data_IF_804798386834
#
_entry.id   IF_804798386834
#
_cell.length_a   1.000
_cell.length_b   1.000
_cell.length_c   1.000
_cell.angle_alpha   90.00
_cell.angle_beta   90.00
_cell.angle_gamma   90.00
#
_symmetry.space_group_name_H-M   'P 1'
#
loop_
_entity.id
_entity.type
_entity.pdbx_description
1 polymer ?
#
# COMPACT_ATOMS: atom_id res chain seq x y z
N UNK A 1 0.24 -4.39 26.70
CA UNK A 1 0.55 -4.55 25.09
C UNK A 1 0.08 -6.03 24.57
N UNK A 2 -0.56 -5.51 24.00
CA UNK A 2 -1.40 -7.02 23.82
C UNK A 2 -0.78 -7.27 22.37
N UNK A 3 0.01 -8.12 21.75
CA UNK A 3 0.87 -8.56 20.53
C UNK A 3 -0.56 -9.72 19.62
N UNK A 4 -1.05 -9.36 18.87
CA UNK A 4 -1.86 -9.91 18.11
C UNK A 4 -1.42 -11.76 17.64
N UNK A 5 -2.15 -12.73 17.66
CA UNK A 5 -1.69 -13.49 16.94
C UNK A 5 -1.32 -13.56 15.67
N UNK A 6 -1.83 -12.89 15.37
CA UNK A 6 -1.74 -12.57 14.12
C UNK A 6 -0.81 -11.63 13.04
N UNK A 7 0.12 -11.29 14.47
CA UNK A 7 1.35 -10.14 13.37
C UNK A 7 2.46 -11.09 13.21
N UNK A 8 2.79 -12.41 14.15
CA UNK A 8 3.98 -12.60 13.98
C UNK A 8 4.47 -13.48 12.60
N UNK A 9 2.88 -13.89 12.07
CA UNK A 9 3.45 -14.90 10.98
C UNK A 9 3.88 -13.76 9.79
N UNK A 10 3.84 -12.25 9.80
CA UNK A 10 4.08 -11.21 8.38
C UNK A 10 5.72 -11.39 8.78
N UNK A 11 5.92 -10.91 10.20
CA UNK A 11 6.91 -10.27 9.98
C UNK A 11 8.53 -11.03 9.57
N UNK A 12 8.29 -12.33 9.45
CA UNK A 12 9.15 -14.18 9.13
C UNK A 12 9.18 -13.56 7.73
N UNK A 13 7.60 -13.44 7.08
CA UNK A 13 7.88 -13.63 5.86
C UNK A 13 8.24 -12.28 5.04
N UNK A 14 9.14 -11.13 5.25
CA UNK A 14 8.79 -10.20 5.37
C UNK A 14 10.39 -9.45 4.87
N UNK A 15 11.31 -10.61 5.97
CA UNK A 15 12.88 -10.11 6.08
C UNK A 15 13.73 -10.10 5.53
N UNK A 16 13.38 -11.59 3.98
CA UNK A 16 14.24 -11.85 3.19
C UNK A 16 13.36 -11.77 1.77
N UNK A 17 12.70 -11.70 1.71
CA UNK A 17 12.25 -11.77 -0.25
C UNK A 17 12.59 -11.29 -1.02
N UNK A 18 12.90 -11.93 -2.61
CA UNK A 18 13.43 -11.51 -3.25
C UNK A 18 12.25 -11.58 -4.18
N UNK A 19 11.81 -10.33 -4.76
CA UNK A 19 11.09 -10.06 -5.65
C UNK A 19 11.16 -9.87 -7.59
N UNK A 20 11.15 -10.55 -7.78
CA UNK A 20 11.62 -10.61 -9.49
C UNK A 20 11.47 -9.21 -10.04
N UNK A 21 10.28 -8.49 -9.38
CA UNK A 21 10.02 -7.55 -10.60
C UNK A 21 9.65 -6.96 -9.23
N UNK A 22 9.65 -5.33 -9.39
CA UNK A 22 8.86 -4.16 -8.35
C UNK A 22 7.17 -4.14 -8.36
N UNK A 23 6.63 -5.08 -9.90
CA UNK A 23 4.83 -5.13 -10.23
C UNK A 23 5.06 -6.36 -8.87
N UNK A 24 5.83 -7.31 -8.79
CA UNK A 24 5.70 -8.63 -7.75
C UNK A 24 5.40 -8.21 -6.89
N UNK A 25 6.50 -6.98 -6.17
CA UNK A 25 6.44 -6.35 -4.66
C UNK A 25 5.23 -5.37 -4.08
N UNK A 26 4.60 -4.62 -5.72
CA UNK A 26 3.61 -3.91 -5.39
C UNK A 26 2.79 -4.77 -5.56
N UNK A 27 2.21 -5.90 -5.78
CA UNK A 27 1.12 -6.57 -5.87
C UNK A 27 1.09 -7.20 -4.52
N UNK A 28 2.38 -7.85 -4.14
CA UNK A 28 2.18 -7.90 -2.09
C UNK A 28 1.63 -7.25 -1.84
N UNK A 29 2.20 -6.00 -1.88
CA UNK A 29 1.59 -4.82 -0.55
C UNK A 29 0.72 -4.42 -1.12
N UNK A 30 -0.18 -4.54 -2.22
CA UNK A 30 -1.27 -4.34 -2.40
C UNK A 30 -2.11 -5.16 -1.84
N UNK A 31 -2.04 -6.36 -1.51
CA UNK A 31 -2.78 -7.23 -1.10
C UNK A 31 -2.61 -6.82 0.51
N UNK A 32 -1.44 -6.52 1.08
CA UNK A 32 -1.38 -6.56 2.45
C UNK A 32 -1.96 -5.29 2.94
N UNK A 33 -1.71 -3.94 2.28
CA UNK A 33 -2.72 -2.58 2.83
C UNK A 33 -4.14 -2.79 2.43
N UNK A 34 -4.84 -3.83 1.17
CA UNK A 34 -6.05 -3.99 1.18
C UNK A 34 -6.25 -4.65 2.70
N UNK A 35 -5.81 -5.39 3.37
CA UNK A 35 -6.07 -6.03 4.35
C UNK A 35 -6.43 -5.34 5.48
N UNK A 36 -5.23 -4.52 5.54
CA UNK A 36 -5.29 -3.11 6.79
C UNK A 36 -5.83 -2.03 6.64
N UNK A 37 -6.36 -2.02 5.70
CA UNK A 37 -7.36 -1.07 4.73
C UNK A 37 -7.25 0.46 5.18
N UNK A 38 -6.00 0.50 4.18
CA UNK A 38 -4.90 1.97 3.90
C UNK A 38 -4.64 2.05 2.43
N UNK A 39 -4.24 3.02 1.79
CA UNK A 39 -3.39 3.47 1.68
C UNK A 39 -2.20 3.65 1.40
N UNK A 40 -1.48 3.58 -0.12
CA UNK A 40 -0.22 4.31 0.04
C UNK A 40 0.12 4.54 -1.76
N UNK A 41 1.48 5.02 -1.50
CA UNK A 41 1.84 6.15 -2.91
C UNK A 41 3.43 5.91 -2.68
N UNK A 42 3.63 5.56 -4.20
CA UNK A 42 5.06 5.64 -4.72
C UNK A 42 5.72 7.03 -4.66
N UNK A 43 6.59 6.78 -3.45
CA UNK A 43 7.83 8.30 -2.96
C UNK A 43 8.84 7.99 -4.13
N UNK A 44 9.43 7.32 -4.56
CA UNK A 44 10.80 7.35 -5.10
C UNK A 44 10.55 5.36 -5.78
N UNK A 45 10.87 5.87 -7.81
CA UNK A 45 11.02 4.53 -8.68
C UNK A 45 11.95 4.74 -9.28
N UNK A 46 12.99 3.89 -9.35
CA UNK A 46 14.27 4.38 -10.27
C UNK A 46 14.94 2.57 -10.83
N UNK A 47 15.84 2.43 -11.77
CA UNK A 47 16.34 1.28 -11.90
C UNK A 47 16.90 0.24 -11.05
N UNK A 48 16.75 1.04 -9.54
CA UNK A 48 17.67 0.04 -8.75
C UNK A 48 16.90 0.63 -6.81
N UNK A 49 15.81 1.02 -6.96
CA UNK A 49 15.27 1.36 -6.10
C UNK A 49 13.33 1.33 -5.89
N UNK A 50 12.95 1.08 -4.97
CA UNK A 50 11.65 1.34 -4.72
C UNK A 50 11.16 1.82 -3.36
N UNK A 51 10.99 2.94 -3.51
CA UNK A 51 9.99 3.31 -2.21
C UNK A 51 8.65 3.43 -2.07
N UNK A 52 8.26 2.80 -1.02
CA UNK A 52 6.87 3.11 -0.96
C UNK A 52 6.49 3.98 0.03
N UNK A 53 5.54 5.08 0.42
CA UNK A 53 5.14 5.22 1.66
C UNK A 53 2.79 5.27 2.06
N UNK A 54 2.87 5.72 2.98
CA UNK A 54 1.70 5.79 3.52
C UNK A 54 1.07 6.99 2.36
N UNK A 55 0.24 6.90 1.90
CA UNK A 55 -0.83 7.74 1.24
C UNK A 55 -0.41 9.19 2.08
N UNK A 56 -1.27 9.05 3.42
CA UNK A 56 -1.26 10.14 4.06
C UNK A 56 0.43 10.89 4.45
N UNK A 57 0.38 12.51 4.21
CA UNK A 57 1.54 13.06 4.69
C UNK A 57 2.02 12.82 6.30
N UNK A 58 3.36 12.72 6.02
CA UNK A 58 4.25 12.77 7.57
C UNK A 58 3.73 11.16 8.42
N UNK A 59 2.92 9.82 7.39
CA UNK A 59 2.67 8.85 8.38
C UNK A 59 4.40 7.95 7.90
N UNK A 60 4.50 7.75 9.04
CA UNK A 60 5.69 6.65 9.38
C UNK A 60 5.74 5.80 8.43
N UNK A 61 4.91 5.02 8.11
CA UNK A 61 4.60 3.99 7.32
C UNK A 61 5.15 4.13 6.31
N UNK A 62 6.33 2.94 5.86
CA UNK A 62 6.99 3.05 4.72
C UNK A 62 7.94 1.88 4.54
N UNK A 63 7.67 1.76 3.00
CA UNK A 63 8.86 0.29 2.90
C UNK A 63 9.91 0.67 1.73
N UNK A 64 11.35 0.29 1.86
CA UNK A 64 12.10 0.39 0.65
C UNK A 64 12.96 -0.79 0.19
N UNK A 65 12.42 -1.39 -0.94
CA UNK A 65 13.21 -2.20 -1.72
C UNK A 65 14.41 -1.74 -2.62
N UNK A 66 15.28 -2.49 -2.68
CA UNK A 66 16.96 -1.90 -3.49
C UNK A 66 16.93 -3.32 -4.66
N UNK A 67 17.34 -3.18 -5.71
CA UNK A 67 17.45 -4.19 -6.23
C UNK A 67 18.93 -4.63 -6.31
N UNK A 68 19.44 -5.94 -6.45
CA UNK A 68 20.63 -6.60 -5.99
C UNK A 68 21.46 -6.59 -7.39
N UNK A 69 22.50 -6.58 -7.26
CA UNK A 69 23.20 -6.85 -8.41
C UNK A 69 23.55 -8.38 -8.86
N UNK A 70 23.64 -9.23 -8.17
CA UNK A 70 24.31 -10.52 -7.96
C UNK A 70 22.51 -11.29 -8.80
N UNK A 71 21.61 -10.45 -8.52
CA UNK A 71 20.49 -11.42 -9.22
C UNK A 71 19.10 -10.02 -9.53
N UNK A 72 18.60 -10.06 -10.49
CA UNK A 72 17.46 -9.32 -11.36
C UNK A 72 16.62 -8.95 -10.42
N UNK A 73 16.47 -9.29 -9.00
CA UNK A 73 15.83 -9.37 -8.00
C UNK A 73 15.44 -7.95 -7.30
N UNK A 74 14.13 -7.59 -6.47
CA UNK A 74 14.27 -6.94 -5.59
C UNK A 74 14.46 -7.19 -4.07
N UNK A 75 15.17 -6.43 -3.21
CA UNK A 75 15.26 -7.00 -1.89
C UNK A 75 14.37 -5.97 -1.28
N UNK A 76 13.59 -6.42 0.06
CA UNK A 76 13.26 -5.48 0.94
C UNK A 76 14.67 -5.21 1.91
N UNK A 77 14.59 -3.97 1.88
CA UNK A 77 15.54 -3.45 2.78
C UNK A 77 15.49 -2.90 4.15
N UNK A 78 14.03 -1.90 4.22
CA UNK A 78 13.16 -1.59 5.54
C UNK A 78 12.01 -1.85 5.23
N UNK A 79 11.17 -1.69 6.11
CA UNK A 79 9.99 -1.86 6.39
C UNK A 79 9.52 -0.82 7.71
N UNK A 80 8.76 -0.32 7.89
CA UNK A 80 8.20 0.37 8.93
C UNK A 80 6.75 0.29 8.71
N UNK A 81 6.44 -0.98 10.06
CA UNK A 81 4.79 -1.35 9.68
C UNK A 81 3.55 0.09 11.04
N UNK A 82 4.78 0.57 11.53
CA UNK A 82 3.47 1.75 11.69
C UNK A 82 2.72 2.87 11.50
N UNK A 83 2.00 3.45 11.59
CA UNK A 83 1.59 4.38 11.55
C UNK A 83 1.39 5.58 12.65
N UNK A 84 1.51 6.66 11.97
CA UNK A 84 1.13 7.66 12.97
C UNK A 84 -0.03 8.36 12.42
N UNK A 85 -0.69 8.15 10.96
CA UNK A 85 -1.58 8.95 10.41
C UNK A 85 -2.93 8.23 11.64
N UNK A 86 -4.26 8.92 11.48
CA UNK A 86 -5.30 8.46 12.57
C UNK A 86 -6.62 7.66 11.71
N UNK A 87 -6.75 7.02 11.74
CA UNK A 87 -7.67 6.05 11.51
C UNK A 87 -8.99 6.93 11.03
N UNK A 88 -9.27 7.80 11.35
CA UNK A 88 -10.31 9.19 11.08
C UNK A 88 -9.59 9.71 10.02
N UNK A 89 -8.69 9.83 9.49
CA UNK A 89 -7.92 10.79 8.51
C UNK A 89 -8.33 9.80 7.06
N UNK A 90 -7.83 8.22 7.05
CA UNK A 90 -7.94 7.27 6.32
C UNK A 90 -9.24 6.76 5.94
N UNK A 91 -10.62 7.08 6.91
CA UNK A 91 -11.88 6.98 6.64
C UNK A 91 -12.29 8.23 5.98
N UNK A 92 -11.94 9.41 6.32
CA UNK A 92 -12.77 10.36 5.48
C UNK A 92 -12.29 10.70 4.40
N UNK A 93 -10.50 10.35 3.90
CA UNK A 93 -10.68 10.17 2.33
C UNK A 93 -10.99 9.08 1.92
N UNK A 94 -11.43 7.99 2.40
CA UNK A 94 -12.13 6.94 1.97
C UNK A 94 -13.28 7.36 1.38
N UNK A 95 -14.19 7.81 2.34
CA UNK A 95 -15.67 8.51 1.59
C UNK A 95 -15.55 9.68 0.57
N UNK A 96 -14.46 10.23 0.53
CA UNK A 96 -14.11 11.42 -0.83
C UNK A 96 -14.01 10.21 -1.90
N UNK A 97 -12.85 9.74 -2.00
CA UNK A 97 -12.87 8.72 -3.03
C UNK A 97 -14.02 8.37 -3.77
N UNK A 98 -14.58 7.80 -2.38
CA UNK A 98 -15.78 6.66 -3.19
C UNK A 98 -17.07 7.41 -3.30
N UNK A 99 -17.16 8.80 -2.62
CA UNK A 99 -17.95 10.00 -3.20
C UNK A 99 -18.15 9.92 -4.97
N UNK A 100 -16.67 10.88 -4.87
CA UNK A 100 -16.00 10.92 -6.68
C UNK A 100 -16.68 9.98 -7.48
N UNK A 101 -16.16 8.50 -7.21
CA UNK A 101 -16.42 7.78 -8.11
C UNK A 101 -17.82 7.16 -8.30
N UNK A 102 -18.61 7.32 -7.06
CA UNK A 102 -20.30 7.66 -7.44
C UNK A 102 -20.69 8.69 -8.11
N UNK A 103 -20.05 9.55 -7.99
CA UNK A 103 -20.02 10.87 -8.95
C UNK A 103 -19.76 10.24 -10.61
N UNK A 104 -19.03 10.07 -10.76
CA UNK A 104 -18.27 10.13 -11.63
C UNK A 104 -18.68 8.82 -12.64
N UNK A 105 -19.33 7.36 -11.52
CA UNK A 105 -19.56 6.22 -12.56
C UNK A 105 -21.38 5.80 -12.91
N UNK A 106 -21.61 6.31 -11.21
CA UNK A 106 -22.84 5.45 -11.06
C UNK A 106 -24.03 6.60 -11.61
N UNK A 107 -23.99 7.71 -11.26
CA UNK A 107 -24.59 9.44 -11.05
C UNK A 107 -25.06 9.52 -12.60
N UNK A 108 -24.06 9.26 -13.52
CA UNK A 108 -24.68 9.48 -14.73
C UNK A 108 -25.29 8.12 -15.45
N UNK A 109 -24.74 6.75 -15.03
CA UNK A 109 -25.61 5.71 -15.41
C UNK A 109 -27.30 5.32 -14.95
N UNK A 110 -27.53 6.28 -13.75
CA UNK A 110 -29.19 6.34 -13.18
C UNK A 110 -29.73 7.17 -14.25
N UNK A 111 -29.33 7.93 -14.52
CA UNK A 111 -29.77 8.98 -15.67
C UNK A 111 -29.90 8.63 -16.87
N UNK A 112 -29.77 7.32 -16.95
CA UNK A 112 -29.83 6.60 -18.65
C UNK A 112 -31.16 5.51 -18.62
N UNK A 113 -31.43 4.80 -17.46
CA UNK A 113 -32.20 3.92 -17.01
C UNK A 113 -33.99 4.08 -16.93
N UNK A 114 -33.99 5.67 -17.29
CA UNK A 114 -35.30 6.33 -16.75
C UNK A 114 -35.58 7.09 -18.43
N UNK A 115 -35.63 6.60 -19.71
CA UNK A 115 -35.67 6.87 -21.04
C UNK A 115 -35.91 5.69 -21.54
#
# INVERSE_FOLDING_TARGET
>A
MGYSRSTIILVWYWWKQFFPTKKDLKRLIGHFTMWQNFEWKVKRSNKTTLHLVCLMDNCTWKLRAVRRDEGTYFQVRSFVSEHTCSLEEIHRRHRQASAVIFGEVVAPRLQQQDG
#
